data_IF_762972058373
#
_entry.id   IF_762972058373
#
_cell.length_a   1.000
_cell.length_b   1.000
_cell.length_c   1.000
_cell.angle_alpha   90.00
_cell.angle_beta   90.00
_cell.angle_gamma   90.00
#
_symmetry.space_group_name_H-M   'P 1'
#
loop_
_entity.id
_entity.type
_entity.pdbx_description
1 polymer ?
#
# COMPACT_ATOMS: atom_id res chain seq x y z
N UNK A 1 -32.42 -66.30 -87.65
CA UNK A 1 -32.58 -64.84 -87.52
C UNK A 1 -33.39 -64.55 -86.20
N UNK A 2 -34.52 -65.28 -85.32
CA UNK A 2 -35.24 -64.74 -84.60
C UNK A 2 -34.09 -65.02 -83.03
N UNK A 3 -33.15 -65.57 -82.62
CA UNK A 3 -32.27 -65.61 -81.50
C UNK A 3 -31.53 -64.33 -81.47
N UNK A 4 -31.32 -63.50 -82.47
CA UNK A 4 -30.07 -62.70 -82.32
C UNK A 4 -30.54 -61.09 -82.26
N UNK A 5 -32.08 -61.03 -82.47
CA UNK A 5 -32.74 -59.98 -81.74
C UNK A 5 -33.64 -59.77 -79.95
N UNK A 6 -33.43 -61.10 -80.07
CA UNK A 6 -34.11 -61.60 -78.21
C UNK A 6 -32.24 -61.39 -77.31
N UNK A 7 -31.11 -61.49 -77.89
CA UNK A 7 -30.36 -61.22 -77.13
C UNK A 7 -29.57 -60.18 -76.92
N UNK A 8 -30.02 -59.35 -78.37
CA UNK A 8 -29.85 -57.79 -78.60
C UNK A 8 -30.64 -57.15 -77.62
N UNK A 9 -31.86 -57.34 -77.44
CA UNK A 9 -33.11 -56.47 -76.31
C UNK A 9 -32.71 -56.67 -74.96
N UNK A 10 -32.35 -58.22 -74.78
CA UNK A 10 -32.16 -58.73 -73.47
C UNK A 10 -30.80 -58.15 -73.36
N UNK A 11 -29.93 -57.76 -74.01
CA UNK A 11 -28.62 -57.08 -73.52
C UNK A 11 -28.68 -55.92 -73.60
N UNK A 12 -29.70 -54.62 -73.91
CA UNK A 12 -30.02 -53.49 -73.72
C UNK A 12 -30.69 -53.34 -72.43
N UNK A 13 -31.67 -53.93 -72.18
CA UNK A 13 -32.31 -53.87 -70.92
C UNK A 13 -31.48 -54.59 -69.74
N UNK A 14 -30.85 -55.38 -69.60
CA UNK A 14 -29.79 -55.35 -68.91
C UNK A 14 -28.58 -54.32 -68.37
N UNK A 15 -28.35 -53.53 -69.99
CA UNK A 15 -27.43 -52.99 -69.75
C UNK A 15 -28.15 -51.21 -69.22
N UNK A 16 -29.23 -51.02 -69.26
CA UNK A 16 -30.32 -50.19 -68.65
C UNK A 16 -30.75 -50.37 -67.20
N UNK A 17 -30.75 -51.35 -67.08
CA UNK A 17 -30.85 -51.83 -65.51
C UNK A 17 -29.40 -51.31 -64.69
N UNK A 18 -28.57 -51.39 -65.77
CA UNK A 18 -27.30 -51.61 -65.09
C UNK A 18 -26.92 -49.86 -64.64
N UNK A 19 -26.82 -49.10 -65.99
CA UNK A 19 -26.99 -48.16 -65.72
C UNK A 19 -28.24 -46.87 -64.62
N UNK A 20 -28.77 -47.65 -64.32
CA UNK A 20 -30.13 -46.96 -63.51
C UNK A 20 -29.52 -47.53 -61.84
N UNK A 21 -28.83 -48.78 -61.51
CA UNK A 21 -28.36 -48.90 -60.66
C UNK A 21 -27.11 -48.21 -59.99
N UNK A 22 -26.60 -48.04 -61.13
CA UNK A 22 -24.87 -47.04 -61.42
C UNK A 22 -26.15 -45.50 -60.94
N UNK A 23 -26.38 -45.20 -61.45
CA UNK A 23 -27.11 -43.58 -61.13
C UNK A 23 -27.56 -43.73 -59.37
N UNK A 24 -28.06 -44.80 -59.13
CA UNK A 24 -28.70 -44.93 -57.96
C UNK A 24 -27.94 -44.99 -56.95
N UNK A 25 -26.52 -46.02 -57.56
CA UNK A 25 -25.19 -46.16 -56.22
C UNK A 25 -25.01 -44.56 -56.29
N UNK A 26 -24.60 -43.64 -57.73
CA UNK A 26 -23.93 -42.33 -57.42
C UNK A 26 -24.76 -41.34 -56.79
N UNK A 27 -26.22 -41.63 -57.05
CA UNK A 27 -27.19 -40.65 -56.18
C UNK A 27 -26.77 -40.85 -54.80
N UNK A 28 -27.16 -42.50 -54.42
CA UNK A 28 -26.70 -42.25 -52.96
C UNK A 28 -25.51 -41.98 -52.17
N UNK A 29 -24.20 -42.35 -52.96
CA UNK A 29 -23.04 -41.84 -52.63
C UNK A 29 -22.64 -40.73 -52.32
N UNK A 30 -23.57 -39.96 -53.22
CA UNK A 30 -23.34 -38.40 -53.26
C UNK A 30 -24.51 -37.73 -52.07
N UNK A 31 -25.18 -38.33 -51.63
CA UNK A 31 -26.35 -37.78 -50.81
C UNK A 31 -25.23 -38.04 -49.46
N UNK A 32 -24.92 -39.59 -49.52
CA UNK A 32 -24.50 -39.83 -48.29
C UNK A 32 -22.86 -39.13 -47.85
N UNK A 33 -21.93 -38.64 -48.73
CA UNK A 33 -20.77 -37.52 -48.82
C UNK A 33 -21.57 -36.07 -48.32
N UNK A 34 -22.96 -35.69 -48.74
CA UNK A 34 -22.94 -34.34 -48.40
C UNK A 34 -23.55 -34.10 -47.18
N UNK A 35 -24.01 -35.21 -46.59
CA UNK A 35 -24.57 -35.67 -45.20
C UNK A 35 -23.48 -35.30 -44.02
N UNK A 36 -22.13 -36.50 -44.83
CA UNK A 36 -21.32 -36.37 -43.76
C UNK A 36 -19.90 -35.23 -43.88
N UNK A 37 -20.12 -34.82 -44.96
CA UNK A 37 -19.82 -32.94 -44.73
C UNK A 37 -20.16 -32.03 -44.17
N UNK A 38 -21.77 -31.74 -44.31
CA UNK A 38 -22.53 -30.97 -43.28
C UNK A 38 -22.39 -31.73 -41.89
N UNK A 39 -22.25 -32.96 -41.39
CA UNK A 39 -21.88 -33.29 -40.17
C UNK A 39 -20.53 -33.10 -39.48
N UNK A 40 -19.36 -33.09 -40.61
CA UNK A 40 -18.23 -32.34 -40.13
C UNK A 40 -18.00 -31.10 -39.74
N UNK A 41 -18.81 -30.51 -40.94
CA UNK A 41 -18.27 -28.87 -40.44
C UNK A 41 -19.18 -28.70 -39.11
N UNK A 42 -20.65 -29.01 -38.85
CA UNK A 42 -21.23 -28.79 -37.75
C UNK A 42 -20.08 -29.61 -36.45
N UNK A 43 -19.56 -30.48 -36.47
CA UNK A 43 -18.09 -31.15 -35.61
C UNK A 43 -17.34 -30.30 -35.49
N UNK A 44 -16.88 -29.78 -36.63
CA UNK A 44 -15.64 -28.47 -36.46
C UNK A 44 -16.21 -27.36 -36.05
N UNK A 45 -17.20 -26.83 -36.38
CA UNK A 45 -17.44 -25.46 -35.63
C UNK A 45 -17.83 -25.47 -34.15
N UNK A 46 -17.96 -26.90 -33.95
CA UNK A 46 -18.71 -26.98 -32.25
C UNK A 46 -17.03 -27.39 -31.46
N UNK A 47 -16.13 -28.09 -31.97
CA UNK A 47 -14.67 -28.36 -31.58
C UNK A 47 -14.12 -26.77 -31.49
N UNK A 48 -13.87 -26.05 -32.48
CA UNK A 48 -13.81 -24.13 -32.56
C UNK A 48 -14.17 -23.70 -31.32
N UNK A 49 -15.74 -23.74 -31.22
CA UNK A 49 -16.11 -23.00 -30.39
C UNK A 49 -15.82 -23.44 -28.92
N UNK A 50 -15.51 -25.00 -28.81
CA UNK A 50 -15.17 -25.51 -27.42
C UNK A 50 -13.50 -25.11 -27.26
N UNK A 51 -12.73 -24.89 -28.46
CA UNK A 51 -11.30 -24.65 -28.50
C UNK A 51 -11.16 -22.96 -28.20
N UNK A 52 -12.14 -22.39 -28.28
CA UNK A 52 -12.09 -20.96 -28.03
C UNK A 52 -12.08 -20.57 -26.46
N UNK A 53 -13.45 -21.41 -25.95
CA UNK A 53 -14.12 -21.00 -24.95
C UNK A 53 -13.13 -21.77 -23.60
N UNK A 54 -12.26 -22.46 -24.45
CA UNK A 54 -10.93 -23.50 -23.44
C UNK A 54 -9.82 -22.06 -23.11
N UNK A 55 -9.65 -22.02 -24.51
CA UNK A 55 -8.58 -20.79 -24.65
C UNK A 55 -8.55 -19.68 -23.97
N UNK A 56 -9.89 -18.98 -23.81
CA UNK A 56 -10.29 -17.75 -22.96
C UNK A 56 -9.99 -17.84 -21.71
N UNK A 57 -10.77 -19.58 -20.80
CA UNK A 57 -10.95 -19.57 -19.58
C UNK A 57 -9.38 -19.65 -19.30
N UNK A 58 -8.70 -20.62 -20.16
CA UNK A 58 -7.36 -20.85 -19.97
C UNK A 58 -6.48 -19.46 -19.20
N UNK A 59 -6.80 -18.40 -20.55
CA UNK A 59 -5.91 -17.03 -20.29
C UNK A 59 -6.70 -16.58 -19.23
N UNK A 60 -7.90 -16.39 -18.52
CA UNK A 60 -8.93 -15.53 -17.67
C UNK A 60 -7.53 -16.20 -16.38
N UNK A 61 -7.64 -17.95 -16.16
CA UNK A 61 -7.42 -18.62 -15.81
C UNK A 61 -5.39 -18.38 -15.36
N UNK A 62 -4.89 -17.55 -16.06
CA UNK A 62 -3.63 -17.58 -16.08
C UNK A 62 -3.11 -15.57 -15.62
N UNK A 63 -3.94 -15.10 -16.27
CA UNK A 63 -4.25 -13.62 -15.47
C UNK A 63 -4.49 -12.95 -14.19
N UNK A 64 -5.71 -14.13 -13.14
CA UNK A 64 -6.26 -13.79 -12.68
C UNK A 64 -5.01 -14.04 -11.40
N UNK A 65 -4.26 -15.45 -11.40
CA UNK A 65 -2.86 -15.55 -10.28
C UNK A 65 -1.86 -14.14 -10.10
N UNK A 66 -1.76 -13.90 -11.89
CA UNK A 66 -0.91 -12.92 -11.83
C UNK A 66 -1.17 -11.10 -11.40
N UNK A 67 -2.63 -11.24 -11.44
CA UNK A 67 -3.27 -10.01 -10.86
C UNK A 67 -3.46 -10.17 -9.05
N UNK A 68 -3.45 -11.01 -8.66
CA UNK A 68 -3.15 -11.48 -7.20
C UNK A 68 -2.40 -11.05 -6.59
N UNK A 69 -1.00 -11.57 -7.42
CA UNK A 69 0.61 -11.49 -7.30
C UNK A 69 0.34 -9.72 -7.38
N UNK A 70 0.38 -8.97 -8.31
CA UNK A 70 0.99 -7.92 -8.58
C UNK A 70 0.24 -7.10 -7.85
N UNK A 71 -1.33 -7.05 -7.28
CA UNK A 71 -2.07 -6.86 -5.87
C UNK A 71 -1.22 -6.78 -4.55
N UNK A 72 -0.84 -8.15 -4.58
CA UNK A 72 -0.23 -8.11 -3.16
C UNK A 72 1.50 -7.79 -3.07
N UNK A 73 1.79 -7.48 -3.92
CA UNK A 73 3.22 -6.50 -3.78
C UNK A 73 2.90 -5.46 -3.83
N UNK A 74 2.18 -4.61 -4.58
CA UNK A 74 1.33 -3.04 -3.78
C UNK A 74 0.89 -3.13 -2.21
N UNK A 75 0.09 -4.07 -1.98
CA UNK A 75 -0.06 -3.98 -0.54
C UNK A 75 1.31 -3.61 0.10
N UNK A 76 2.26 -4.85 -0.24
CA UNK A 76 3.24 -5.14 0.79
C UNK A 76 4.62 -4.32 0.33
N UNK A 77 4.15 -3.48 -0.34
CA UNK A 77 5.12 -1.94 -0.72
C UNK A 77 4.71 -1.11 -0.29
N UNK A 78 3.49 -0.56 -0.25
CA UNK A 78 3.06 0.14 0.78
C UNK A 78 2.83 0.54 2.01
N UNK A 79 2.89 -1.38 2.88
CA UNK A 79 3.12 -1.14 4.11
C UNK A 79 4.74 -1.21 4.06
N UNK A 80 5.70 -1.43 3.51
CA UNK A 80 6.91 -1.60 3.78
C UNK A 80 7.46 0.48 3.73
N UNK A 81 6.64 1.02 2.66
CA UNK A 81 7.26 2.55 2.75
C UNK A 81 6.45 3.46 4.04
N UNK A 82 5.20 2.92 4.26
CA UNK A 82 4.61 3.20 6.09
C UNK A 82 5.11 2.92 7.04
N UNK A 83 5.89 1.50 7.24
CA UNK A 83 6.62 1.09 8.24
C UNK A 83 7.89 1.84 8.37
N UNK A 84 8.81 2.09 7.19
CA UNK A 84 9.45 3.07 6.84
C UNK A 84 9.46 4.07 7.65
N UNK A 85 8.40 5.39 7.43
CA UNK A 85 8.26 6.18 7.20
C UNK A 85 7.71 6.41 9.33
N UNK A 86 7.49 5.30 9.63
CA UNK A 86 7.01 5.51 11.12
C UNK A 86 8.51 5.32 11.93
N UNK A 87 8.89 4.07 10.91
CA UNK A 87 10.87 3.79 12.31
C UNK A 87 11.27 5.44 11.56
N UNK A 88 11.66 5.95 11.19
CA UNK A 88 12.45 7.76 10.37
C UNK A 88 11.31 8.41 11.58
N UNK A 89 10.51 8.56 11.59
CA UNK A 89 9.71 9.83 12.56
C UNK A 89 9.75 9.09 13.65
N UNK A 90 9.83 8.16 14.38
CA UNK A 90 10.40 7.61 16.03
C UNK A 90 11.48 7.88 15.67
N UNK A 91 12.58 8.05 15.03
CA UNK A 91 13.81 7.96 15.00
C UNK A 91 14.49 9.32 14.71
N UNK A 92 13.84 10.67 14.04
CA UNK A 92 14.04 11.69 14.16
C UNK A 92 14.69 12.73 15.01
N UNK A 93 14.54 12.36 16.33
CA UNK A 93 14.96 13.11 17.62
C UNK A 93 16.73 12.67 18.16
N UNK A 94 16.40 11.30 17.55
CA UNK A 94 18.15 10.92 17.41
C UNK A 94 19.07 11.24 16.19
N UNK A 95 18.44 12.01 15.37
CA UNK A 95 19.00 11.61 13.86
C UNK A 95 20.01 13.52 14.25
N UNK A 96 20.87 13.58 13.48
CA UNK A 96 21.41 15.29 13.29
C UNK A 96 20.44 15.81 12.45
N UNK A 97 20.43 17.60 13.07
CA UNK A 97 19.23 18.42 12.93
C UNK A 97 19.06 18.51 11.20
N UNK A 98 20.54 18.99 10.71
CA UNK A 98 20.95 19.10 9.09
C UNK A 98 20.50 17.75 8.45
N UNK A 99 20.31 16.65 8.79
CA UNK A 99 19.76 15.55 7.67
C UNK A 99 18.21 15.02 8.60
N UNK A 100 17.16 15.92 9.26
CA UNK A 100 16.17 15.46 9.35
C UNK A 100 15.35 15.51 8.07
N UNK A 101 15.50 17.05 7.73
CA UNK A 101 14.10 16.92 6.67
C UNK A 101 14.30 16.16 5.58
N UNK A 102 15.80 16.14 4.95
CA UNK A 102 15.67 15.31 3.80
C UNK A 102 15.45 14.13 3.92
N UNK A 103 15.66 13.56 4.95
CA UNK A 103 15.22 11.83 5.34
C UNK A 103 13.97 12.22 5.48
N UNK A 104 12.99 12.91 5.64
CA UNK A 104 11.54 12.93 6.29
C UNK A 104 11.10 13.41 4.87
N UNK A 105 11.20 13.70 3.95
CA UNK A 105 10.89 13.96 2.00
C UNK A 105 11.05 13.00 1.83
N UNK A 106 12.25 12.47 2.13
CA UNK A 106 12.42 11.06 1.10
C UNK A 106 11.55 9.90 1.62
N UNK A 107 10.90 9.84 2.90
CA UNK A 107 10.33 8.94 3.28
C UNK A 107 8.49 9.28 3.29
N UNK A 108 8.67 10.12 3.25
CA UNK A 108 7.01 10.89 2.86
C UNK A 108 6.66 10.58 1.54
N UNK A 109 7.95 11.05 0.87
CA UNK A 109 7.73 10.88 -0.68
C UNK A 109 7.25 9.48 -1.16
N UNK A 110 8.30 8.25 -0.26
CA UNK A 110 8.16 6.88 -0.56
C UNK A 110 6.46 6.57 -0.29
N UNK A 111 6.39 6.75 0.41
CA UNK A 111 4.84 6.61 0.85
C UNK A 111 3.44 6.82 -0.28
N UNK A 112 3.51 8.48 -0.63
CA UNK A 112 2.85 8.95 -1.58
C UNK A 112 2.93 7.75 -2.60
N UNK A 113 4.05 7.64 -3.41
CA UNK A 113 4.31 6.61 -4.52
C UNK A 113 3.24 5.32 -4.46
N UNK A 114 4.04 4.48 -3.13
CA UNK A 114 3.65 3.52 -3.23
C UNK A 114 2.00 3.27 -2.59
N UNK A 115 1.61 4.58 -2.37
CA UNK A 115 0.19 4.53 -2.60
C UNK A 115 -0.88 4.54 -3.89
N UNK A 116 0.31 5.09 -4.62
CA UNK A 116 -0.29 5.12 -5.87
C UNK A 116 -0.85 3.79 -6.86
N UNK A 117 0.17 2.67 -6.44
CA UNK A 117 -0.41 1.30 -6.76
C UNK A 117 -1.62 0.63 -6.33
N UNK A 118 -1.76 0.97 -5.03
CA UNK A 118 -2.75 0.63 -4.17
C UNK A 118 -4.12 1.14 -4.58
N UNK A 119 -4.14 2.63 -5.27
CA UNK A 119 -4.97 2.94 -5.52
C UNK A 119 -5.43 2.79 -6.90
N UNK A 120 -4.68 2.11 -8.07
CA UNK A 120 -4.62 1.93 -9.46
C UNK A 120 -4.86 0.07 -8.92
N UNK A 121 -4.69 -1.02 -8.01
CA UNK A 121 -4.93 -2.01 -8.42
C UNK A 121 -5.60 -2.88 -7.28
N UNK A 122 -5.67 -1.45 -6.03
CA UNK A 122 -6.52 -2.60 -4.53
C UNK A 122 -8.07 -2.36 -4.96
N UNK A 123 -8.34 -3.10 -4.16
CA UNK A 123 -10.84 -3.28 -3.86
C UNK A 123 -10.78 -1.41 -3.52
N UNK A 124 -11.83 -1.61 -3.39
CA UNK A 124 -12.31 -0.24 -2.70
C UNK A 124 -11.90 0.01 -1.17
N UNK A 125 -12.30 -1.23 -0.69
CA UNK A 125 -12.15 -1.13 0.88
C UNK A 125 -9.93 -0.80 1.31
N UNK A 126 -9.62 -1.39 0.63
CA UNK A 126 -8.09 -1.60 0.64
C UNK A 126 -7.37 0.46 0.27
N UNK A 127 -8.52 0.74 -0.94
CA UNK A 127 -8.14 2.17 -1.57
C UNK A 127 -8.46 3.03 -0.34
N UNK A 128 -9.40 2.55 0.20
CA UNK A 128 -9.89 3.77 0.79
C UNK A 128 -9.13 3.57 2.51
N UNK A 129 -8.72 2.81 3.33
CA UNK A 129 -8.01 2.41 3.88
C UNK A 129 -6.59 2.79 3.74
N UNK A 130 -5.76 2.52 2.52
CA UNK A 130 -4.67 3.44 2.07
C UNK A 130 -4.66 5.35 2.27
N UNK A 131 -5.78 5.67 1.68
CA UNK A 131 -6.15 7.02 1.69
C UNK A 131 -5.94 7.31 3.40
N UNK A 132 -6.78 6.81 4.50
CA UNK A 132 -6.43 7.24 5.35
C UNK A 132 -5.00 7.18 6.16
N UNK A 133 -4.73 6.27 6.21
CA UNK A 133 -2.98 5.67 6.59
C UNK A 133 -2.20 6.70 6.07
N UNK A 134 -2.43 6.59 4.49
CA UNK A 134 -1.28 8.04 4.08
C UNK A 134 -1.63 9.19 4.53
N UNK A 135 -3.38 9.70 5.06
CA UNK A 135 -3.48 11.00 5.22
C UNK A 135 -2.69 11.41 6.93
N UNK A 136 -2.94 10.21 7.74
CA UNK A 136 -2.23 10.13 9.13
C UNK A 136 -0.73 10.50 8.49
N UNK A 137 -0.06 9.72 8.03
CA UNK A 137 1.50 9.78 7.56
C UNK A 137 1.75 11.07 7.38
N UNK A 138 0.59 11.85 6.23
CA UNK A 138 1.28 13.49 6.07
C UNK A 138 0.64 14.13 7.36
N UNK A 139 0.42 13.94 8.06
CA UNK A 139 -0.26 14.51 9.37
C UNK A 139 0.84 15.01 10.63
N UNK A 140 1.76 13.19 10.54
CA UNK A 140 2.97 13.39 11.44
C UNK A 140 4.44 14.30 10.46
N UNK A 141 3.81 14.16 9.10
CA UNK A 141 4.90 14.82 8.42
C UNK A 141 4.75 16.21 9.21
N UNK A 142 3.88 16.51 9.22
CA UNK A 142 3.84 18.49 9.45
C UNK A 142 4.48 18.57 10.48
N UNK A 143 4.36 17.72 11.57
CA UNK A 143 4.99 18.11 12.97
C UNK A 143 6.03 17.12 13.43
N UNK A 144 6.39 16.32 12.45
CA UNK A 144 7.73 15.39 12.63
C UNK A 144 9.11 16.39 12.94
N UNK A 145 9.75 17.63 12.23
CA UNK A 145 10.50 18.04 12.34
C UNK A 145 10.77 19.10 13.87
N UNK A 146 9.25 19.91 14.27
CA UNK A 146 9.49 20.15 15.34
C UNK A 146 9.48 19.60 16.57
N UNK A 147 8.66 18.63 16.50
CA UNK A 147 8.34 16.91 17.52
C UNK A 147 10.17 16.51 17.84
N UNK A 148 10.78 16.74 16.73
CA UNK A 148 12.14 16.14 16.58
C UNK A 148 12.94 17.08 17.76
N UNK A 149 13.11 18.09 17.22
CA UNK A 149 13.67 19.76 17.84
C UNK A 149 13.24 19.27 19.58
N UNK A 150 12.21 19.46 19.66
CA UNK A 150 11.65 19.24 21.03
C UNK A 150 12.20 18.41 22.07
N UNK A 151 12.14 16.83 21.45
CA UNK A 151 12.20 15.56 21.69
C UNK A 151 13.72 15.25 22.14
N UNK A 152 14.44 15.60 21.01
CA UNK A 152 15.75 15.85 21.21
C UNK A 152 16.19 16.22 22.77
N UNK A 153 15.80 17.60 22.41
CA UNK A 153 16.03 18.62 23.62
C UNK A 153 15.70 17.88 24.63
N UNK A 154 14.60 17.41 24.95
CA UNK A 154 14.08 16.92 26.07
C UNK A 154 14.71 15.68 26.90
N UNK A 155 15.16 14.87 26.10
CA UNK A 155 16.08 13.56 25.97
C UNK A 155 17.46 14.22 26.48
N UNK A 156 18.06 15.16 26.19
CA UNK A 156 19.38 15.62 25.85
C UNK A 156 19.32 16.12 27.72
N UNK A 157 18.26 17.40 27.97
CA UNK A 157 18.17 17.93 29.36
C UNK A 157 17.82 16.71 30.45
N UNK A 158 17.66 15.44 30.34
CA UNK A 158 17.18 14.81 30.90
C UNK A 158 18.45 13.81 31.05
N UNK A 159 19.60 13.66 30.49
CA UNK A 159 20.50 12.96 30.46
C UNK A 159 21.40 13.98 31.73
N UNK A 160 21.07 15.17 31.46
CA UNK A 160 21.84 15.78 32.35
C UNK A 160 21.24 16.74 33.70
N UNK A 161 20.66 16.33 34.00
CA UNK A 161 19.62 16.71 35.56
C UNK A 161 20.88 15.57 36.13
N UNK A 162 20.59 16.15 37.76
CA UNK A 162 20.90 15.25 38.77
C UNK A 162 20.82 14.09 38.63
N UNK A 163 21.18 12.68 38.53
CA UNK A 163 20.82 11.47 38.82
C UNK A 163 20.12 11.11 40.08
N UNK A 164 20.55 11.42 41.19
CA UNK A 164 20.18 11.01 42.24
C UNK A 164 18.39 11.75 43.22
N UNK A 165 18.81 13.21 42.90
CA UNK A 165 17.74 14.07 43.13
C UNK A 165 18.07 15.69 42.38
N UNK A 166 17.47 16.03 41.64
CA UNK A 166 17.40 17.76 41.15
C UNK A 166 16.72 18.68 42.02
N UNK A 167 16.16 18.21 42.52
CA UNK A 167 15.57 19.36 43.57
C UNK A 167 16.52 19.51 45.23
N UNK A 168 17.54 18.81 45.00
CA UNK A 168 18.78 18.83 46.48
C UNK A 168 20.08 18.55 45.72
N UNK A 169 19.91 19.36 44.60
CA UNK A 169 21.33 19.23 43.97
C UNK A 169 21.70 20.36 43.84
N UNK A 170 22.93 20.75 44.43
CA UNK A 170 23.97 21.85 44.78
C UNK A 170 24.50 22.29 43.22
N UNK A 171 24.75 21.62 41.94
CA UNK A 171 24.91 21.99 41.32
C UNK A 171 24.04 22.48 39.92
N UNK A 172 24.19 24.29 39.81
CA UNK A 172 23.43 25.07 39.07
C UNK A 172 23.37 24.63 37.74
N UNK A 173 24.21 23.63 36.80
CA UNK A 173 23.68 23.09 35.77
C UNK A 173 22.85 22.07 35.66
N UNK A 174 22.60 20.98 36.98
CA UNK A 174 21.64 20.03 36.92
C UNK A 174 19.94 20.58 37.45
N UNK A 175 20.36 21.55 38.01
CA UNK A 175 19.13 22.32 38.65
C UNK A 175 18.27 23.16 36.94
N UNK A 176 19.50 23.91 36.69
CA UNK A 176 19.38 24.75 35.26
C UNK A 176 18.42 23.45 33.95
N UNK A 177 19.06 22.39 34.08
CA UNK A 177 18.49 21.22 33.04
C UNK A 177 17.35 20.96 33.33
N UNK A 178 17.14 20.39 34.48
CA UNK A 178 15.97 20.23 35.03
C UNK A 178 14.47 20.81 35.06
N UNK A 179 14.95 22.72 35.46
CA UNK A 179 13.92 23.19 35.16
C UNK A 179 13.45 23.90 34.05
N UNK A 180 14.85 23.75 32.75
CA UNK A 180 14.35 23.93 31.45
C UNK A 180 13.61 22.69 31.01
N UNK A 181 13.83 21.30 31.31
CA UNK A 181 13.26 20.32 30.87
C UNK A 181 11.56 20.58 31.52
N UNK A 182 11.63 20.87 32.81
CA UNK A 182 9.93 21.38 33.25
C UNK A 182 9.06 21.92 32.31
N UNK A 183 9.55 23.00 31.93
CA UNK A 183 9.22 24.05 31.58
C UNK A 183 8.72 23.82 30.06
N UNK A 184 10.13 23.05 29.17
CA UNK A 184 9.84 22.28 27.82
C UNK A 184 8.45 21.21 27.87
N UNK A 185 8.39 20.40 28.83
CA UNK A 185 7.46 19.48 29.18
C UNK A 185 5.88 20.21 29.28
N UNK A 186 5.84 20.93 30.37
CA UNK A 186 4.99 21.64 31.10
C UNK A 186 4.46 22.97 29.71
N UNK A 187 5.13 23.15 28.34
CA UNK A 187 4.89 24.51 28.20
C UNK A 187 3.37 24.36 27.42
N UNK A 188 3.21 23.26 26.55
CA UNK A 188 1.87 23.54 26.21
C UNK A 188 -0.10 23.64 26.90
N UNK A 189 0.31 23.16 28.82
CA UNK A 189 -0.39 23.40 29.25
C UNK A 189 -0.62 25.20 30.07
N UNK A 190 1.00 25.92 30.12
CA UNK A 190 1.02 27.29 30.10
C UNK A 190 -0.39 27.80 29.51
N UNK A 191 -0.93 29.10 30.45
CA UNK A 191 -1.64 30.06 29.20
C UNK A 191 -0.02 30.71 28.65
N UNK A 192 -1.38 31.88 27.45
CA UNK A 192 -0.56 32.83 26.85
C UNK A 192 0.38 33.18 27.57
N UNK A 193 0.25 34.36 28.82
CA UNK A 193 0.15 34.85 29.93
C UNK A 193 1.30 34.40 30.46
N UNK A 194 1.34 33.32 31.15
CA UNK A 194 2.79 32.35 31.85
C UNK A 194 3.57 32.06 30.76
N UNK A 195 3.77 31.93 29.40
CA UNK A 195 3.93 31.36 28.52
C UNK A 195 5.67 32.56 28.15
N UNK A 196 4.48 34.05 28.02
CA UNK A 196 5.78 35.15 27.83
C UNK A 196 6.46 35.28 28.98
N UNK A 197 6.25 34.96 30.05
CA UNK A 197 6.22 35.32 31.36
C UNK A 197 7.78 34.25 31.85
N UNK A 198 7.13 33.11 31.27
CA UNK A 198 8.54 32.24 31.24
C UNK A 198 9.65 32.25 30.37
N UNK A 199 9.11 32.74 29.10
CA UNK A 199 10.40 32.71 27.74
C UNK A 199 11.14 33.04 28.72
N UNK A 200 11.86 34.31 29.41
CA UNK A 200 12.97 34.26 29.87
C UNK A 200 13.93 33.70 30.77
N UNK A 201 13.14 32.67 31.36
CA UNK A 201 13.75 31.72 32.16
C UNK A 201 13.61 30.93 31.68
N UNK A 202 13.08 30.11 30.85
CA UNK A 202 13.22 28.92 29.78
C UNK A 202 14.54 29.08 29.06
N UNK A 203 15.21 30.43 28.33
CA UNK A 203 16.00 30.70 28.12
C UNK A 203 17.48 31.01 28.79
N UNK A 204 16.91 31.42 29.72
CA UNK A 204 18.02 31.14 30.76
C UNK A 204 18.39 29.99 31.27
N UNK A 205 17.51 29.03 31.47
CA UNK A 205 17.23 28.13 31.77
C UNK A 205 18.62 26.93 31.06
N UNK A 206 17.93 27.22 29.32
CA UNK A 206 18.37 26.26 28.65
C UNK A 206 19.96 26.90 28.89
N UNK A 207 20.46 28.21 28.60
CA UNK A 207 21.77 28.65 28.70
C UNK A 207 22.90 27.92 30.00
N UNK A 208 22.09 28.57 30.88
CA UNK A 208 23.05 27.80 32.29
C UNK A 208 23.26 26.32 32.19
N UNK A 209 22.03 25.43 31.86
CA UNK A 209 22.36 24.02 31.66
C UNK A 209 24.05 23.31 31.12
N UNK A 210 24.17 24.20 30.50
CA UNK A 210 25.39 23.86 29.42
C UNK A 210 24.64 22.54 28.73
N UNK A 211 23.44 22.03 28.95
CA UNK A 211 23.31 20.76 27.65
C UNK A 211 22.97 20.75 26.60
N UNK A 212 22.78 21.81 26.06
CA UNK A 212 22.71 21.66 24.27
C UNK A 212 23.78 22.97 23.49
N UNK A 213 23.97 22.90 22.48
CA UNK A 213 24.83 23.90 21.84
C UNK A 213 24.10 24.97 21.61
N UNK A 214 24.57 26.05 21.46
CA UNK A 214 23.28 27.05 21.01
C UNK A 214 22.75 27.18 19.71
N UNK A 215 23.27 26.34 18.89
CA UNK A 215 22.32 26.71 17.81
C UNK A 215 20.94 25.48 17.60
N UNK A 216 21.12 24.05 18.56
CA UNK A 216 19.89 23.78 19.28
C UNK A 216 18.94 24.68 20.06
N UNK A 217 19.15 25.40 20.98
CA UNK A 217 19.44 26.56 21.95
C UNK A 217 18.40 27.27 21.00
N UNK A 218 18.90 27.35 20.06
CA UNK A 218 18.32 28.44 18.91
C UNK A 218 16.95 27.76 18.54
N UNK A 219 16.61 26.57 17.83
CA UNK A 219 15.67 25.41 17.29
C UNK A 219 14.77 25.42 18.69
N UNK A 220 14.93 25.14 19.79
CA UNK A 220 14.27 25.02 20.51
C UNK A 220 13.11 25.94 20.73
N UNK A 221 13.66 27.23 21.03
CA UNK A 221 13.55 28.67 21.13
C UNK A 221 12.37 29.01 19.66
N UNK A 222 12.86 28.79 18.56
CA UNK A 222 11.85 28.61 17.48
C UNK A 222 10.43 28.04 17.84
N UNK A 223 10.74 26.46 18.31
CA UNK A 223 9.30 25.82 18.25
C UNK A 223 8.56 26.44 19.38
N UNK A 224 9.03 26.41 20.33
CA UNK A 224 8.09 27.34 21.77
C UNK A 224 7.86 28.05 21.15
N UNK A 225 7.98 29.48 20.35
CA UNK A 225 6.95 30.47 20.02
C UNK A 225 5.83 30.05 19.07
N UNK A 226 5.16 28.68 18.80
CA UNK A 226 4.28 27.77 18.32
C UNK A 226 3.77 26.58 18.93
N UNK A 227 2.77 27.16 20.13
CA UNK A 227 2.42 26.11 20.97
C UNK A 227 1.37 25.37 20.23
N UNK A 228 0.62 25.12 18.66
CA UNK A 228 -0.15 24.23 18.22
C UNK A 228 0.41 22.98 18.24
N UNK A 229 -0.60 22.17 18.71
CA UNK A 229 -0.13 20.87 19.07
C UNK A 229 0.96 20.02 20.00
N UNK A 230 1.14 21.11 21.46
CA UNK A 230 2.40 21.21 22.16
C UNK A 230 2.46 19.34 22.65
N UNK A 231 1.10 19.19 23.46
CA UNK A 231 1.18 17.92 23.53
C UNK A 231 1.23 16.62 22.47
N UNK A 232 1.28 16.44 21.69
CA UNK A 232 1.29 15.66 20.55
C UNK A 232 2.92 16.22 19.72
N UNK A 233 3.82 16.53 20.20
CA UNK A 233 5.21 17.32 20.18
C UNK A 233 6.02 16.68 21.18
N UNK A 234 5.29 16.87 22.68
CA UNK A 234 6.41 15.94 23.71
C UNK A 234 5.81 14.47 23.46
N UNK A 235 4.68 13.83 23.54
CA UNK A 235 3.89 13.14 23.23
C UNK A 235 4.32 12.00 24.86
N UNK A 236 3.99 10.74 24.78
CA UNK A 236 3.30 10.37 26.02
C UNK A 236 4.90 9.95 26.22
N UNK A 237 5.44 9.77 27.32
CA UNK A 237 6.70 8.79 28.08
C UNK A 237 6.72 7.86 28.04
N UNK A 238 5.82 6.76 28.01
CA UNK A 238 5.88 5.01 27.87
C UNK A 238 5.23 4.81 26.82
N UNK A 239 4.36 4.85 26.10
CA UNK A 239 3.77 5.38 24.62
C UNK A 239 3.40 6.32 24.07
N UNK A 240 3.98 6.38 22.79
CA UNK A 240 3.55 8.05 21.63
C UNK A 240 1.83 7.10 21.18
N UNK A 241 0.76 8.25 21.90
CA UNK A 241 -0.38 8.40 21.36
C UNK A 241 -0.46 8.36 19.61
N UNK A 242 0.48 9.29 19.12
CA UNK A 242 0.40 9.44 17.30
C UNK A 242 0.94 7.96 16.77
N UNK A 243 1.70 7.16 17.47
CA UNK A 243 2.48 6.07 16.90
C UNK A 243 1.54 4.77 17.09
N UNK A 244 0.77 4.93 18.30
CA UNK A 244 -0.40 4.13 18.78
C UNK A 244 -1.96 4.08 17.61
N UNK A 245 -1.98 5.53 17.33
CA UNK A 245 -2.86 5.53 16.23
C UNK A 245 -2.53 5.50 15.13
N UNK A 246 -1.50 5.43 14.78
CA UNK A 246 -0.83 4.95 13.35
C UNK A 246 -0.79 3.26 13.16
N UNK A 247 -0.52 3.13 14.38
CA UNK A 247 -0.77 1.21 14.35
C UNK A 247 -1.94 0.99 13.89
N UNK A 248 -3.30 1.36 14.38
CA UNK A 248 -4.25 1.29 14.89
C UNK A 248 -5.33 1.49 13.06
N UNK A 249 -4.30 2.19 12.96
CA UNK A 249 -5.28 2.81 11.32
C UNK A 249 -4.19 1.86 10.18
N UNK A 250 -3.10 1.57 10.49
CA UNK A 250 -1.90 0.07 9.68
C UNK A 250 -2.88 -0.95 10.01
N UNK A 251 -3.41 -1.45 11.03
CA UNK A 251 -3.92 -2.64 11.24
C UNK A 251 -4.99 -2.53 10.12
N UNK A 252 -6.34 -1.91 10.71
CA UNK A 252 -7.83 -2.05 9.14
C UNK A 252 -6.49 -2.11 7.74
N UNK A 253 -5.58 -1.15 7.51
CA UNK A 253 -5.35 -1.50 6.09
C UNK A 253 -4.77 -2.99 6.03
N UNK A 254 -3.81 -3.78 6.66
CA UNK A 254 -3.89 -4.53 6.67
C UNK A 254 -4.98 -5.84 6.84
N UNK A 255 -6.02 -5.67 7.33
CA UNK A 255 -7.27 -6.16 6.94
C UNK A 255 -7.88 -5.90 5.75
N UNK A 256 -8.13 -5.05 5.51
CA UNK A 256 -8.47 -4.67 4.18
C UNK A 256 -7.60 -5.74 3.02
N UNK A 257 -6.65 -5.56 3.13
CA UNK A 257 -5.43 -5.81 2.05
C UNK A 257 -5.24 -7.53 2.52
N UNK A 258 -5.60 -8.14 3.17
CA UNK A 258 -6.29 -9.68 3.25
C UNK A 258 -7.47 -10.15 2.81
N UNK A 259 -8.80 -9.35 3.34
CA UNK A 259 -9.66 -9.52 2.61
C UNK A 259 -9.32 -9.59 1.12
N UNK A 260 -9.15 -8.68 0.72
CA UNK A 260 -8.57 -8.45 -1.03
C UNK A 260 -8.15 -9.43 -1.26
N UNK A 261 -7.20 -9.75 -0.71
CA UNK A 261 -6.03 -11.00 -0.98
C UNK A 261 -6.48 -12.38 -0.99
N UNK A 262 -8.10 -13.02 -0.62
CA UNK A 262 -8.35 -13.82 0.17
C UNK A 262 -10.04 -14.44 -0.89
N UNK A 263 -10.32 -12.80 -1.27
CA UNK A 263 -11.45 -13.00 -2.28
C UNK A 263 -12.75 -13.07 -1.38
N UNK A 264 -12.80 -12.72 -0.40
CA UNK A 264 -13.96 -12.62 0.96
C UNK A 264 -14.62 -11.49 0.55
N UNK A 265 -15.55 -11.47 -0.59
CA UNK A 265 -16.55 -10.46 -0.60
C UNK A 265 -17.69 -10.49 0.69
N UNK A 266 -18.19 -9.83 0.95
CA UNK A 266 -18.92 -9.68 1.74
C UNK A 266 -20.13 -10.15 1.38
#
# INVERSE_FOLDING_TARGET
MILEGVVAVTNSVTALGAALVALVAVYWTRRGAERTAGATLVAGLGQSQAAVKAAQLQDRAGRQPTLEGERRAVYQDFLRATDIFTRTFAALPDIPHALRKDLLDQVATAVVEARAGVAVLGSSTAISAAAELAGLCSQLERLALRRAVVRSAISVLETNWCPRNAEWCQDSHHIAAHVAWGLLVDWGHLEEEDRWEKLDLLESALQDSHALPAEQMEQVLDVVNNVSCWSEMVGGWVRDPLLERLQAVRAVFVDAAYESANGVAP
#
